data_IF_563091221661
#
_entry.id   IF_563091221661
#
_cell.length_a   1.000
_cell.length_b   1.000
_cell.length_c   1.000
_cell.angle_alpha   90.00
_cell.angle_beta   90.00
_cell.angle_gamma   90.00
#
_symmetry.space_group_name_H-M   'P 1'
#
loop_
_entity.id
_entity.type
_entity.pdbx_description
1 polymer ?
#
# COMPACT_ATOMS: atom_id res chain seq x y z
N UNK A 1 -6.24 -12.82 -5.93
CA UNK A 1 -5.20 -13.82 -5.63
C UNK A 1 -5.44 -15.28 -5.69
N UNK A 2 -6.89 -15.62 -6.07
CA UNK A 2 -7.82 -17.20 -5.62
C UNK A 2 -6.57 -17.93 -7.15
N UNK A 3 -6.59 -17.45 -8.34
CA UNK A 3 -5.73 -18.37 -9.47
C UNK A 3 -4.29 -18.37 -9.31
N UNK A 4 -3.49 -17.68 -8.51
CA UNK A 4 -2.09 -17.53 -8.28
C UNK A 4 -1.56 -18.17 -7.06
N UNK A 5 -2.61 -18.73 -5.75
CA UNK A 5 -2.89 -19.56 -4.68
C UNK A 5 -3.13 -20.94 -5.37
N UNK A 6 -3.75 -21.31 -6.80
CA UNK A 6 -3.57 -22.64 -7.36
C UNK A 6 -2.33 -22.64 -8.70
N UNK A 7 -1.72 -21.82 -9.32
CA UNK A 7 -0.95 -21.98 -10.13
C UNK A 7 0.70 -21.42 -9.73
N UNK A 8 1.12 -20.76 -8.98
CA UNK A 8 1.97 -20.34 -7.94
C UNK A 8 1.97 -19.90 -7.28
N UNK A 9 2.12 -20.99 -5.92
CA UNK A 9 1.34 -20.67 -4.69
C UNK A 9 2.53 -19.83 -3.77
N UNK A 10 3.72 -19.17 -4.20
CA UNK A 10 4.97 -18.76 -3.65
C UNK A 10 4.58 -17.20 -4.02
N UNK A 11 3.59 -17.37 -5.09
CA UNK A 11 3.18 -15.45 -5.30
C UNK A 11 1.76 -14.69 -4.61
N UNK A 12 2.92 -13.82 -3.86
CA UNK A 12 1.82 -12.60 -2.89
C UNK A 12 1.12 -11.68 -4.46
N UNK A 13 0.01 -12.03 -3.69
CA UNK A 13 -0.91 -10.57 -4.59
C UNK A 13 -1.50 -9.74 -3.74
N UNK A 14 -1.80 -8.71 -3.71
CA UNK A 14 -1.81 -7.36 -2.46
C UNK A 14 -2.15 -6.12 -3.08
N UNK A 15 -3.38 -5.43 -2.56
CA UNK A 15 -3.68 -4.06 -2.94
C UNK A 15 -2.53 -3.13 -1.61
N UNK A 16 -2.76 -2.02 -1.46
CA UNK A 16 -1.78 -1.28 -1.15
C UNK A 16 -2.02 0.11 -1.32
N UNK A 17 -2.59 0.86 -0.46
CA UNK A 17 -3.09 2.53 0.05
C UNK A 17 -1.68 2.67 0.29
N UNK A 18 -1.30 4.00 -0.39
CA UNK A 18 -0.33 4.87 -0.12
C UNK A 18 -0.24 5.77 0.62
N UNK A 19 -1.71 6.34 1.24
CA UNK A 19 -1.69 7.74 1.74
C UNK A 19 -2.01 8.45 1.03
N UNK A 20 -1.62 10.06 1.85
CA UNK A 20 -1.91 10.97 0.87
C UNK A 20 -0.57 11.72 0.52
N UNK A 21 -0.01 11.33 -0.46
CA UNK A 21 1.39 11.45 -1.05
C UNK A 21 1.39 12.49 -2.11
N UNK A 22 2.12 13.56 -2.24
CA UNK A 22 2.25 14.37 -2.87
C UNK A 22 2.69 14.09 -4.38
N UNK A 23 1.73 14.34 -4.96
CA UNK A 23 2.35 13.99 -6.44
C UNK A 23 0.99 14.69 -7.11
N UNK A 24 1.25 14.74 -8.85
CA UNK A 24 0.18 15.51 -9.72
C UNK A 24 -1.17 15.04 -9.84
N UNK A 25 -1.40 13.86 -9.31
CA UNK A 25 -2.93 13.21 -9.30
C UNK A 25 -2.86 13.85 -7.70
N UNK A 26 -2.63 13.92 -6.98
CA UNK A 26 -3.41 13.86 -5.58
C UNK A 26 -3.25 15.88 -5.47
N UNK A 27 -2.37 16.61 -5.88
CA UNK A 27 -2.15 18.11 -5.74
C UNK A 27 -3.53 18.75 -6.06
N UNK A 28 -4.86 18.49 -6.44
CA UNK A 28 -6.02 19.17 -6.43
C UNK A 28 -6.76 18.87 -5.35
N UNK A 29 -6.47 17.80 -4.40
CA UNK A 29 -7.14 17.27 -3.08
C UNK A 29 -6.65 17.65 -2.09
N UNK A 30 -5.19 17.97 -2.00
CA UNK A 30 -4.05 18.68 -0.49
C UNK A 30 -4.83 19.65 0.44
N UNK A 31 -6.07 20.56 -0.35
CA UNK A 31 -6.19 21.83 0.57
C UNK A 31 -6.15 21.70 2.34
N UNK A 32 -7.21 20.32 2.52
CA UNK A 32 -7.62 20.19 3.96
C UNK A 32 -6.56 19.04 4.35
N UNK A 33 -5.49 18.44 3.97
CA UNK A 33 -4.62 17.31 4.52
C UNK A 33 -3.55 18.07 5.07
N UNK A 34 -3.63 17.62 6.41
CA UNK A 34 -2.62 17.97 7.52
C UNK A 34 -1.27 17.62 7.03
N UNK A 35 -0.49 18.38 7.47
CA UNK A 35 1.42 18.40 6.82
C UNK A 35 2.07 17.53 7.12
N UNK A 36 1.81 16.72 8.32
CA UNK A 36 1.78 15.40 8.65
C UNK A 36 1.34 14.35 8.39
N UNK A 37 0.65 14.16 7.52
CA UNK A 37 -0.36 13.86 6.61
C UNK A 37 -0.20 13.71 4.92
N UNK A 38 0.70 14.59 4.19
CA UNK A 38 0.79 14.97 3.92
C UNK A 38 2.22 14.30 2.75
N UNK A 39 2.69 12.96 2.30
CA UNK A 39 4.09 12.85 2.40
C UNK A 39 4.56 12.90 0.97
N UNK A 40 6.39 12.70 0.90
CA UNK A 40 6.58 13.01 -0.12
C UNK A 40 6.58 11.66 -0.89
N UNK A 41 6.84 11.38 -2.14
CA UNK A 41 6.72 10.25 -3.20
C UNK A 41 8.24 9.53 -2.45
N UNK A 42 9.21 9.60 -2.20
CA UNK A 42 10.02 8.72 -1.68
C UNK A 42 9.80 8.40 0.00
N UNK A 43 9.15 9.02 0.66
CA UNK A 43 8.62 8.15 1.81
C UNK A 43 7.49 7.11 1.45
N UNK A 44 6.87 7.54 0.72
CA UNK A 44 5.76 6.90 0.29
C UNK A 44 6.16 5.49 0.06
N UNK A 45 6.97 5.75 -1.13
CA UNK A 45 7.84 4.38 -1.76
C UNK A 45 8.67 3.54 -0.73
N UNK A 46 9.04 3.98 0.35
CA UNK A 46 9.73 3.45 1.08
C UNK A 46 9.15 2.72 2.43
N UNK A 47 8.15 3.39 2.63
CA UNK A 47 6.65 2.64 3.53
C UNK A 47 6.55 1.25 2.64
N UNK A 48 5.93 1.85 1.61
CA UNK A 48 5.26 0.60 0.92
C UNK A 48 6.17 -0.73 0.39
N UNK A 49 7.68 -0.51 0.71
CA UNK A 49 8.36 -1.17 0.18
C UNK A 49 8.76 -1.85 1.17
N UNK A 50 8.49 -1.37 2.95
CA UNK A 50 8.25 -1.48 3.97
C UNK A 50 7.42 -2.65 4.41
N UNK A 51 5.89 -2.05 3.69
CA UNK A 51 5.24 -3.52 4.05
C UNK A 51 5.36 -4.26 3.22
N UNK A 52 6.00 -4.34 1.86
CA UNK A 52 5.86 -5.37 0.96
C UNK A 52 7.05 -6.43 1.52
N UNK A 53 8.25 -5.75 2.07
CA UNK A 53 8.90 -6.62 2.59
C UNK A 53 8.88 -8.11 3.96
N UNK A 54 7.20 -7.04 4.96
CA UNK A 54 7.57 -8.43 5.95
C UNK A 54 5.61 -9.17 5.69
N UNK A 55 5.85 -9.18 4.04
CA UNK A 55 4.51 -10.05 3.89
C UNK A 55 5.01 -11.62 3.56
N UNK A 56 3.95 -11.88 3.96
CA UNK A 56 3.98 -13.64 3.42
C UNK A 56 2.94 -14.31 2.66
N UNK A 57 3.29 -15.44 2.13
CA UNK A 57 2.09 -16.36 1.18
C UNK A 57 0.48 -16.07 1.56
N UNK A 58 0.10 -16.12 3.44
CA UNK A 58 -1.27 -16.41 3.76
C UNK A 58 -1.51 -14.54 3.73
N UNK A 59 -0.84 -13.49 3.25
CA UNK A 59 -1.44 -12.16 3.01
C UNK A 59 -1.74 -12.49 1.55
N UNK A 60 -1.36 -12.85 1.08
CA UNK A 60 -1.76 -12.78 0.09
C UNK A 60 -3.52 -12.69 -0.47
N UNK A 61 -3.92 -11.84 -1.13
CA UNK A 61 -5.45 -11.16 -1.47
C UNK A 61 -5.80 -10.23 -0.63
N UNK A 62 -5.25 -9.39 0.29
CA UNK A 62 -5.46 -8.72 1.82
C UNK A 62 -5.10 -7.16 0.86
N UNK A 63 -6.04 -5.99 1.56
CA UNK A 63 -5.37 -4.78 1.45
C UNK A 63 -4.82 -3.81 2.46
N UNK A 64 -3.82 -2.98 2.48
CA UNK A 64 -3.00 -2.92 3.48
C UNK A 64 -2.54 -1.61 3.73
N UNK A 65 -2.63 -0.56 4.51
CA UNK A 65 -1.68 0.77 4.24
C UNK A 65 -0.86 0.93 4.31
N UNK A 66 -0.06 2.13 3.97
CA UNK A 66 1.67 2.02 4.17
C UNK A 66 2.33 1.94 5.33
N UNK A 67 1.49 1.98 6.88
CA UNK A 67 1.72 1.54 8.05
C UNK A 67 1.38 0.17 8.49
N UNK A 68 1.20 -0.59 7.63
CA UNK A 68 0.93 -2.22 7.35
C UNK A 68 -0.28 -2.60 7.81
N UNK A 69 -0.75 -1.83 8.55
CA UNK A 69 -2.35 -2.05 9.06
C UNK A 69 -3.17 -2.35 7.66
N UNK A 70 -4.10 -3.80 8.28
CA UNK A 70 -5.05 -4.48 7.57
C UNK A 70 -6.41 -3.28 7.03
N UNK A 71 -6.07 -3.43 6.11
CA UNK A 71 -7.68 -2.56 5.65
C UNK A 71 -8.81 -3.25 4.70
N UNK A 72 -10.18 -2.81 5.54
CA UNK A 72 -11.49 -3.57 4.81
C UNK A 72 -11.30 -3.59 3.15
N UNK A 73 -11.70 -4.19 2.88
CA UNK A 73 -12.43 -4.11 1.12
C UNK A 73 -13.88 -3.46 0.97
#
# INVERSE_FOLDING_TARGET
AIEYKRRCPCTIVVSLHPGTTDTRLSKPFQDNVPEEQLFSVEHTVGLLTDVMSRLKPEDSGEFYSWNGNRLPW
#
